data_IF_989900056802
#
_entry.id   IF_989900056802
#
_cell.length_a   1.000
_cell.length_b   1.000
_cell.length_c   1.000
_cell.angle_alpha   90.00
_cell.angle_beta   90.00
_cell.angle_gamma   90.00
#
_symmetry.space_group_name_H-M   'P 1'
#
loop_
_entity.id
_entity.type
_entity.pdbx_description
1 polymer ?
#
# COMPACT_ATOMS: atom_id res chain seq x y z
N UNK A 1 -36.26 -24.24 -53.25
CA UNK A 1 -36.34 -23.26 -53.70
C UNK A 1 -35.36 -22.75 -54.46
N UNK A 2 -34.16 -22.96 -54.61
CA UNK A 2 -32.61 -22.91 -55.92
C UNK A 2 -33.27 -23.19 -56.89
N UNK A 3 -33.91 -24.76 -57.69
CA UNK A 3 -34.60 -24.93 -59.08
C UNK A 3 -35.21 -23.64 -59.39
N UNK A 4 -36.11 -22.82 -58.34
CA UNK A 4 -36.78 -22.04 -59.41
C UNK A 4 -36.46 -20.93 -59.94
N UNK A 5 -34.76 -20.16 -59.52
CA UNK A 5 -34.39 -19.31 -59.98
C UNK A 5 -33.65 -18.92 -60.97
N UNK A 6 -33.62 -17.89 -61.47
CA UNK A 6 -32.92 -17.69 -62.79
C UNK A 6 -31.23 -17.93 -62.77
N UNK A 7 -30.68 -18.23 -63.57
CA UNK A 7 -28.88 -18.19 -63.89
C UNK A 7 -28.63 -16.83 -63.20
N UNK A 8 -29.06 -15.00 -63.60
CA UNK A 8 -28.90 -14.54 -62.66
C UNK A 8 -28.69 -14.00 -61.04
N UNK A 9 -29.74 -14.75 -60.67
CA UNK A 9 -29.65 -14.79 -59.17
C UNK A 9 -29.30 -15.46 -58.45
N UNK A 10 -28.64 -17.07 -59.04
CA UNK A 10 -27.72 -18.35 -58.58
C UNK A 10 -26.20 -17.36 -58.44
N UNK A 11 -25.83 -17.13 -59.72
CA UNK A 11 -24.41 -16.36 -59.79
C UNK A 11 -24.66 -15.11 -58.70
N UNK A 12 -25.81 -14.10 -58.47
CA UNK A 12 -25.35 -12.72 -57.37
C UNK A 12 -25.27 -13.56 -55.90
N UNK A 13 -26.16 -14.58 -56.03
CA UNK A 13 -25.90 -15.06 -54.53
C UNK A 13 -25.09 -15.86 -54.23
N UNK A 14 -23.77 -16.66 -55.28
CA UNK A 14 -22.57 -17.24 -54.83
C UNK A 14 -21.66 -16.26 -54.91
N UNK A 15 -21.83 -15.21 -55.47
CA UNK A 15 -20.49 -13.71 -55.56
C UNK A 15 -20.85 -13.55 -53.86
N UNK A 16 -22.02 -13.43 -53.29
CA UNK A 16 -22.36 -13.20 -52.04
C UNK A 16 -22.22 -13.88 -50.81
N UNK A 17 -22.19 -15.00 -51.01
CA UNK A 17 -21.72 -15.84 -50.11
C UNK A 17 -20.05 -16.35 -49.70
N UNK A 18 -19.60 -16.12 -50.74
CA UNK A 18 -18.05 -16.00 -51.27
C UNK A 18 -17.42 -14.97 -50.42
N UNK A 19 -17.62 -13.90 -50.90
CA UNK A 19 -17.33 -12.71 -50.17
C UNK A 19 -17.81 -12.07 -48.82
N UNK A 20 -18.94 -12.54 -48.72
CA UNK A 20 -19.00 -11.87 -47.02
C UNK A 20 -19.40 -13.06 -46.05
N UNK A 21 -19.35 -14.57 -46.48
CA UNK A 21 -19.10 -15.35 -45.41
C UNK A 21 -18.06 -15.14 -44.45
N UNK A 22 -16.89 -15.03 -45.36
CA UNK A 22 -14.97 -15.23 -45.08
C UNK A 22 -15.43 -13.76 -44.00
N UNK A 23 -16.01 -12.79 -44.11
CA UNK A 23 -15.64 -11.35 -43.47
C UNK A 23 -16.79 -11.57 -42.02
N UNK A 24 -18.03 -12.37 -42.32
CA UNK A 24 -18.20 -12.50 -41.31
C UNK A 24 -17.58 -13.55 -39.99
N UNK A 25 -17.14 -14.46 -40.60
CA UNK A 25 -16.41 -15.13 -39.67
C UNK A 25 -15.24 -14.58 -39.09
N UNK A 26 -14.45 -14.13 -39.99
CA UNK A 26 -12.99 -13.32 -39.22
C UNK A 26 -13.31 -12.09 -38.25
N UNK A 27 -14.38 -11.41 -38.49
CA UNK A 27 -15.28 -10.55 -37.76
C UNK A 27 -15.25 -11.18 -36.18
N UNK A 28 -16.40 -12.25 -36.78
CA UNK A 28 -16.56 -12.95 -35.02
C UNK A 28 -15.42 -13.44 -34.27
N UNK A 29 -14.77 -14.07 -34.96
CA UNK A 29 -13.19 -14.21 -34.40
C UNK A 29 -12.64 -13.49 -33.47
N UNK A 30 -12.42 -12.11 -34.60
CA UNK A 30 -11.62 -11.16 -34.22
C UNK A 30 -12.37 -10.50 -33.31
N UNK A 31 -13.62 -10.30 -33.17
CA UNK A 31 -14.81 -9.54 -32.09
C UNK A 31 -14.26 -10.00 -30.62
N UNK A 32 -14.38 -12.02 -30.88
CA UNK A 32 -13.98 -12.46 -29.58
C UNK A 32 -12.73 -12.45 -28.54
N UNK A 33 -11.39 -12.47 -30.02
CA UNK A 33 -10.05 -12.19 -29.48
C UNK A 33 -9.99 -10.73 -28.91
N UNK A 34 -10.53 -9.97 -29.17
CA UNK A 34 -10.06 -8.42 -28.96
C UNK A 34 -11.18 -8.24 -27.11
N UNK A 35 -12.31 -8.59 -27.29
CA UNK A 35 -13.03 -9.03 -26.26
C UNK A 35 -12.71 -9.41 -24.67
N UNK A 36 -11.51 -10.76 -25.40
CA UNK A 36 -10.40 -11.15 -24.40
C UNK A 36 -9.71 -11.02 -24.11
N UNK A 37 -9.11 -10.18 -24.91
CA UNK A 37 -7.76 -9.57 -24.98
C UNK A 37 -8.17 -8.26 -23.80
N UNK A 38 -9.22 -7.72 -24.43
CA UNK A 38 -9.50 -6.70 -23.69
C UNK A 38 -9.54 -6.97 -21.66
N UNK A 39 -10.55 -7.86 -21.95
CA UNK A 39 -11.15 -8.78 -20.08
C UNK A 39 -9.51 -9.21 -19.38
N UNK A 40 -8.55 -10.03 -20.26
CA UNK A 40 -7.33 -10.07 -19.67
C UNK A 40 -6.36 -8.63 -19.32
N UNK A 41 -6.51 -7.89 -20.36
CA UNK A 41 -6.01 -6.60 -20.12
C UNK A 41 -6.43 -5.78 -18.93
N UNK A 42 -7.58 -6.15 -18.49
CA UNK A 42 -8.42 -5.27 -17.58
C UNK A 42 -8.10 -6.26 -16.19
N UNK A 43 -8.08 -7.63 -16.08
CA UNK A 43 -7.64 -8.06 -14.88
C UNK A 43 -6.32 -8.08 -14.29
N UNK A 44 -5.33 -7.99 -15.73
CA UNK A 44 -4.04 -7.84 -15.15
C UNK A 44 -3.49 -6.84 -14.54
N UNK A 45 -4.38 -5.38 -15.06
CA UNK A 45 -4.23 -4.36 -14.08
C UNK A 45 -4.46 -4.13 -12.72
N UNK A 46 -5.34 -4.90 -12.32
CA UNK A 46 -6.08 -5.17 -10.95
C UNK A 46 -5.03 -5.80 -10.14
N UNK A 47 -4.68 -6.79 -10.94
CA UNK A 47 -3.28 -7.69 -10.62
C UNK A 47 -1.91 -6.86 -9.84
N UNK A 48 -1.93 -6.00 -10.99
CA UNK A 48 -1.00 -5.15 -10.91
C UNK A 48 -0.85 -4.03 -9.87
N UNK A 49 -1.90 -3.66 -9.84
CA UNK A 49 -2.53 -2.70 -8.61
C UNK A 49 -2.31 -3.27 -6.92
N UNK A 50 -2.72 -4.48 -6.89
CA UNK A 50 -2.74 -5.33 -6.07
C UNK A 50 -1.59 -5.90 -5.08
N UNK A 51 -0.73 -6.11 -6.68
CA UNK A 51 0.69 -6.51 -6.12
C UNK A 51 1.16 -5.13 -5.73
N UNK A 52 1.72 -3.97 -6.01
CA UNK A 52 1.48 -2.85 -6.15
C UNK A 52 1.30 -2.53 -4.22
N UNK A 53 0.36 -2.73 -4.20
CA UNK A 53 -0.61 -2.17 -2.41
C UNK A 53 0.21 -2.94 -1.99
N UNK A 54 0.10 -4.56 -1.92
CA UNK A 54 1.27 -5.37 -1.25
C UNK A 54 2.67 -5.11 -0.89
N UNK A 55 3.13 -4.62 -1.87
CA UNK A 55 4.66 -4.12 -1.76
C UNK A 55 5.21 -2.85 -0.85
N UNK A 56 4.00 -2.20 -1.03
CA UNK A 56 3.78 -0.66 -0.14
C UNK A 56 3.46 -1.00 1.21
N UNK A 57 2.64 -1.78 1.43
CA UNK A 57 2.06 -2.54 3.04
C UNK A 57 3.78 -2.90 3.55
N UNK A 58 4.34 -4.00 2.65
CA UNK A 58 5.40 -4.24 3.14
C UNK A 58 6.71 -3.65 3.41
N UNK A 59 7.11 -2.14 2.23
CA UNK A 59 7.98 -1.56 2.22
C UNK A 59 7.67 -0.50 3.63
N UNK A 60 6.12 -0.23 4.10
CA UNK A 60 6.43 0.74 4.79
C UNK A 60 6.07 -0.14 6.35
N UNK A 61 6.00 -1.22 6.53
CA UNK A 61 6.37 -1.93 7.86
C UNK A 61 7.65 -2.18 7.65
N UNK A 62 8.74 -1.87 6.96
CA UNK A 62 10.24 -2.14 6.83
C UNK A 62 11.07 -1.18 7.13
N UNK A 63 10.14 0.33 6.79
CA UNK A 63 10.73 2.00 7.04
C UNK A 63 9.70 1.98 8.44
N UNK A 64 9.33 1.59 8.89
CA UNK A 64 8.96 1.56 10.31
C UNK A 64 9.62 0.76 11.03
N UNK A 65 10.01 -0.29 10.81
CA UNK A 65 11.01 -1.26 11.94
C UNK A 65 12.61 -0.69 11.76
N UNK A 66 12.86 -0.08 10.79
CA UNK A 66 13.87 0.99 10.88
C UNK A 66 14.28 1.90 11.07
N UNK A 67 13.38 3.16 11.26
CA UNK A 67 13.20 4.25 11.65
C UNK A 67 12.74 3.99 13.65
N UNK A 68 12.29 2.70 13.74
CA UNK A 68 12.35 2.54 15.26
C UNK A 68 14.07 2.05 15.96
N UNK A 69 14.54 0.91 14.75
CA UNK A 69 15.78 1.00 15.09
C UNK A 69 16.73 2.19 15.30
N UNK A 70 17.17 3.05 14.20
CA UNK A 70 17.26 4.61 14.68
C UNK A 70 17.29 5.07 15.44
N UNK A 71 15.71 4.93 16.46
CA UNK A 71 15.68 5.98 17.41
C UNK A 71 16.06 5.10 18.61
N UNK A 72 15.78 4.00 18.31
CA UNK A 72 16.49 2.55 19.80
C UNK A 72 18.16 3.13 19.87
N UNK A 73 18.91 3.52 18.74
CA UNK A 73 20.49 3.70 18.62
C UNK A 73 20.51 5.00 18.82
N UNK A 74 19.60 5.79 18.78
CA UNK A 74 20.13 7.12 19.21
C UNK A 74 20.15 7.75 20.41
N UNK A 75 21.31 8.08 21.07
CA UNK A 75 21.82 8.06 22.35
C UNK A 75 20.89 9.08 23.50
N UNK A 76 19.93 9.54 22.33
CA UNK A 76 19.47 10.94 23.58
C UNK A 76 18.08 9.78 23.99
N UNK A 77 17.94 9.00 22.72
CA UNK A 77 16.28 8.24 23.24
C UNK A 77 16.91 7.36 24.69
N UNK A 78 17.78 6.45 24.50
CA UNK A 78 18.04 5.79 25.80
C UNK A 78 18.82 6.58 26.98
N UNK A 79 19.24 7.83 26.74
CA UNK A 79 19.52 8.60 27.68
C UNK A 79 18.29 9.24 28.44
N UNK A 80 17.25 10.00 28.01
CA UNK A 80 16.19 10.10 28.35
C UNK A 80 14.79 9.08 28.85
N UNK A 81 14.97 7.81 28.44
CA UNK A 81 14.41 7.10 29.36
C UNK A 81 15.39 6.51 30.49
N UNK A 82 16.29 6.35 30.54
CA UNK A 82 17.28 6.55 31.84
C UNK A 82 16.45 7.69 33.20
N UNK A 83 16.67 8.53 32.38
CA UNK A 83 16.88 10.22 33.56
C UNK A 83 15.18 9.98 33.91
N UNK A 84 13.96 9.60 32.89
CA UNK A 84 12.78 9.70 33.09
C UNK A 84 12.69 9.19 34.22
N UNK A 85 12.90 7.77 33.66
CA UNK A 85 12.51 6.60 34.64
C UNK A 85 12.90 7.46 36.32
N UNK A 86 14.41 7.53 36.10
CA UNK A 86 14.85 7.90 38.12
C UNK A 86 13.99 9.11 38.66
N UNK A 87 13.83 9.85 37.71
CA UNK A 87 12.71 11.49 37.89
C UNK A 87 11.45 10.73 38.32
N UNK A 88 10.95 9.82 37.92
CA UNK A 88 9.96 9.07 37.68
C UNK A 88 9.95 8.62 39.12
N UNK A 89 10.67 7.28 39.16
CA UNK A 89 11.00 6.53 41.04
C UNK A 89 11.26 7.45 41.74
N UNK A 90 12.04 8.43 41.90
CA UNK A 90 12.21 9.58 42.71
C UNK A 90 11.05 10.49 43.02
N UNK A 91 10.38 10.84 42.30
CA UNK A 91 8.94 11.43 42.33
C UNK A 91 7.85 10.26 43.11
N UNK A 92 8.13 9.12 43.44
CA UNK A 92 7.08 8.24 43.92
C UNK A 92 6.18 7.89 43.14
N UNK A 93 6.26 7.41 41.80
CA UNK A 93 6.10 6.66 40.30
C UNK A 93 4.97 7.44 39.72
N UNK A 94 5.62 9.49 39.92
CA UNK A 94 4.34 10.33 39.51
C UNK A 94 4.92 11.19 38.26
N UNK A 95 4.46 11.49 36.99
CA UNK A 95 4.99 12.34 36.00
C UNK A 95 4.52 13.71 36.42
N UNK A 96 4.31 13.97 37.60
CA UNK A 96 3.67 15.33 38.14
C UNK A 96 3.91 16.20 39.10
N UNK A 97 5.63 15.53 39.37
CA UNK A 97 6.55 16.13 39.83
C UNK A 97 6.89 17.34 39.13
N UNK A 98 7.78 18.32 40.16
CA UNK A 98 8.58 19.47 39.32
C UNK A 98 9.69 18.70 38.78
N UNK A 99 10.36 17.38 39.06
CA UNK A 99 11.36 16.89 38.70
C UNK A 99 11.35 16.40 37.51
N UNK A 100 10.38 15.66 37.45
CA UNK A 100 9.77 14.81 36.26
C UNK A 100 9.56 16.20 35.07
N UNK A 101 8.99 17.17 35.17
CA UNK A 101 8.54 17.73 34.42
C UNK A 101 9.84 18.30 33.68
N UNK A 102 10.44 18.93 34.59
CA UNK A 102 11.93 19.70 33.86
C UNK A 102 12.40 18.40 33.45
N UNK A 103 12.74 17.34 33.75
CA UNK A 103 13.39 16.11 32.75
C UNK A 103 12.60 16.18 31.52
N UNK A 104 11.30 16.13 31.25
CA UNK A 104 11.16 15.74 30.17
C UNK A 104 10.92 16.87 29.37
N UNK A 105 10.49 18.48 29.81
CA UNK A 105 10.90 19.11 29.20
C UNK A 105 12.46 19.63 28.39
N UNK A 106 13.55 19.07 28.88
CA UNK A 106 14.99 18.63 28.35
C UNK A 106 14.84 17.77 26.86
N UNK A 107 14.22 16.81 26.78
CA UNK A 107 14.06 16.09 26.20
C UNK A 107 13.26 16.31 25.13
N UNK A 108 11.82 16.99 25.15
CA UNK A 108 10.36 16.87 24.42
C UNK A 108 10.83 17.00 23.66
N UNK A 109 11.75 18.29 22.93
CA UNK A 109 11.85 19.23 21.31
C UNK A 109 12.28 17.45 20.65
N UNK A 110 13.25 16.80 21.07
CA UNK A 110 13.97 15.86 20.67
C UNK A 110 13.11 14.79 20.18
N UNK A 111 12.28 14.60 21.27
CA UNK A 111 11.54 13.05 21.17
C UNK A 111 9.93 13.69 20.50
N UNK A 112 9.54 15.14 20.41
CA UNK A 112 8.61 15.43 19.24
C UNK A 112 9.66 15.51 17.40
N UNK A 113 10.19 15.90 17.59
CA UNK A 113 11.12 16.18 16.11
C UNK A 113 11.31 14.48 15.70
N UNK A 114 11.77 13.32 16.23
CA UNK A 114 11.21 12.33 16.03
C UNK A 114 9.96 11.53 15.62
N UNK A 115 8.75 12.01 16.43
CA UNK A 115 7.02 11.55 16.22
C UNK A 115 6.95 12.26 14.63
N UNK A 116 7.63 13.78 14.54
CA UNK A 116 6.81 14.54 13.79
C UNK A 116 7.37 14.06 11.91
N UNK A 117 8.85 13.91 12.66
CA UNK A 117 9.80 13.60 10.96
C UNK A 117 9.84 12.00 10.48
N UNK A 118 8.92 11.07 11.15
CA UNK A 118 8.34 10.20 11.19
C UNK A 118 7.01 9.94 10.71
N UNK A 119 6.10 10.61 11.16
CA UNK A 119 4.88 10.73 11.17
C UNK A 119 4.48 10.04 11.63
N UNK A 120 4.62 10.09 13.17
CA UNK A 120 3.79 9.10 13.77
C UNK A 120 3.09 9.86 14.73
N UNK A 121 2.17 8.76 15.17
CA UNK A 121 1.32 9.67 16.11
C UNK A 121 1.18 9.64 17.38
N UNK A 122 2.94 9.40 18.01
CA UNK A 122 3.42 9.00 19.43
C UNK A 122 4.11 8.82 19.59
N UNK A 123 5.07 8.97 20.35
CA UNK A 123 6.69 8.17 20.89
C UNK A 123 6.25 7.52 22.63
N UNK A 124 5.92 6.49 23.00
CA UNK A 124 6.45 5.67 24.40
C UNK A 124 7.82 5.87 24.65
N UNK A 125 8.37 5.67 25.60
CA UNK A 125 9.39 5.33 26.56
C UNK A 125 8.93 4.68 27.30
N UNK A 126 9.03 3.30 27.49
CA UNK A 126 8.53 2.21 28.13
C UNK A 126 9.95 1.33 29.25
N UNK A 127 9.76 1.51 30.45
CA UNK A 127 10.99 1.27 31.30
C UNK A 127 11.14 -0.50 30.98
N UNK A 128 12.19 -1.47 31.56
CA UNK A 128 11.75 -2.87 31.83
C UNK A 128 11.29 -3.15 32.85
N UNK A 129 10.52 -1.89 33.83
CA UNK A 129 9.49 -2.99 35.13
C UNK A 129 8.18 -2.25 34.29
N UNK A 130 7.70 -1.63 33.37
CA UNK A 130 6.44 -1.70 32.60
C UNK A 130 6.01 -0.46 32.72
N UNK A 131 6.89 0.48 33.39
CA UNK A 131 5.81 2.14 33.30
C UNK A 131 6.16 2.71 32.57
N UNK A 132 5.45 3.10 31.94
CA UNK A 132 5.51 4.51 30.76
C UNK A 132 6.44 5.80 31.44
N UNK A 133 6.89 5.80 30.96
CA UNK A 133 8.02 7.38 31.55
C UNK A 133 8.18 8.64 30.91
N UNK A 134 7.26 8.61 29.87
CA UNK A 134 7.21 9.70 28.79
C UNK A 134 5.94 8.91 27.92
#
# INVERSE_FOLDING_TARGET
MWHKMTIKTKLLIAFLVIGLLPVLVVTGLSLSKASHALEEGSLDKLIAIQVGKIRHLEWYFKSLEAALKVTRDAPDTAKALQDLHQSFVAGGKSVDTTAWRQTAEKYDAALQDITKDNGWYDLFLIHEDGNVVY
#
